data_IF_675213463040
#
_entry.id   IF_675213463040
#
_cell.length_a   1.000
_cell.length_b   1.000
_cell.length_c   1.000
_cell.angle_alpha   90.00
_cell.angle_beta   90.00
_cell.angle_gamma   90.00
#
_symmetry.space_group_name_H-M   'P 1'
#
loop_
_entity.id
_entity.type
_entity.pdbx_description
1 polymer ?
#
# COMPACT_ATOMS: atom_id res chain seq x y z
N UNK A 1 17.65 -23.99 44.96
CA UNK A 1 18.77 -24.18 44.60
C UNK A 1 19.13 -24.17 42.97
N UNK A 2 19.38 -23.06 42.48
CA UNK A 2 20.49 -22.86 41.04
C UNK A 2 21.11 -24.22 41.00
N UNK A 3 21.65 -24.43 39.84
CA UNK A 3 22.82 -25.98 39.59
C UNK A 3 24.22 -24.73 39.97
N UNK A 4 24.03 -23.56 39.49
CA UNK A 4 25.42 -22.65 40.11
C UNK A 4 25.84 -22.34 41.24
N UNK A 5 24.40 -22.16 42.32
CA UNK A 5 24.41 -22.35 43.89
C UNK A 5 25.00 -23.42 44.74
N UNK A 6 24.69 -24.67 44.16
CA UNK A 6 25.45 -25.86 44.53
C UNK A 6 26.74 -26.36 43.58
N UNK A 7 27.12 -25.88 42.88
CA UNK A 7 28.42 -25.90 42.27
C UNK A 7 29.06 -25.03 43.11
N UNK A 8 28.85 -23.56 43.33
CA UNK A 8 29.33 -22.73 44.07
C UNK A 8 29.99 -23.17 45.90
N UNK A 9 29.03 -23.86 46.35
CA UNK A 9 28.97 -25.08 47.52
C UNK A 9 29.71 -25.81 47.44
N UNK A 10 30.01 -26.50 46.12
CA UNK A 10 31.17 -27.79 46.20
C UNK A 10 32.57 -27.65 45.90
N UNK A 11 32.72 -25.93 45.12
CA UNK A 11 33.81 -24.95 44.92
C UNK A 11 34.59 -24.34 46.61
N UNK A 12 33.44 -24.42 47.22
CA UNK A 12 33.78 -23.74 49.05
C UNK A 12 33.94 -24.78 49.64
N UNK A 13 33.42 -26.29 49.73
CA UNK A 13 33.85 -27.08 50.56
C UNK A 13 34.91 -27.82 49.62
N UNK A 14 35.77 -27.49 48.44
CA UNK A 14 36.81 -28.20 48.21
C UNK A 14 37.49 -26.92 48.40
N UNK A 15 37.80 -25.77 48.58
CA UNK A 15 38.70 -24.63 48.92
C UNK A 15 38.90 -24.91 50.90
N UNK A 16 37.86 -24.99 51.62
CA UNK A 16 37.49 -24.91 52.94
C UNK A 16 38.55 -26.39 53.18
N UNK A 17 38.72 -27.49 52.44
CA UNK A 17 39.34 -28.80 52.69
C UNK A 17 40.64 -28.57 53.31
N UNK A 18 41.10 -29.68 54.54
CA UNK A 18 42.41 -29.35 55.15
C UNK A 18 42.99 -30.29 54.30
N UNK A 19 43.94 -29.98 53.90
CA UNK A 19 45.48 -30.77 53.38
C UNK A 19 45.70 -31.31 54.13
N UNK A 20 45.69 -33.19 53.59
CA UNK A 20 46.61 -34.00 54.81
C UNK A 20 48.09 -34.32 54.08
N UNK A 21 49.00 -34.28 55.68
CA UNK A 21 50.06 -33.91 55.79
C UNK A 21 50.77 -35.22 54.93
N UNK A 22 52.08 -34.73 54.15
CA UNK A 22 52.69 -35.72 53.31
C UNK A 22 52.01 -36.33 51.78
N UNK A 23 50.92 -35.68 51.76
CA UNK A 23 49.97 -35.56 50.45
C UNK A 23 49.70 -34.68 49.46
N UNK A 24 50.86 -33.90 49.13
CA UNK A 24 50.51 -32.64 48.41
C UNK A 24 49.20 -31.99 47.36
N UNK A 25 48.40 -33.56 47.25
CA UNK A 25 47.44 -33.05 45.82
C UNK A 25 45.83 -34.07 47.17
N UNK A 26 46.34 -34.56 48.34
CA UNK A 26 44.76 -35.28 48.63
C UNK A 26 44.33 -34.05 50.14
N UNK A 27 43.52 -33.37 49.83
CA UNK A 27 42.46 -32.72 51.09
C UNK A 27 41.72 -33.87 51.21
N UNK A 28 41.03 -33.76 52.99
CA UNK A 28 39.65 -34.16 53.72
C UNK A 28 38.72 -32.96 53.34
N UNK A 29 37.97 -33.77 52.85
CA UNK A 29 36.75 -33.17 52.73
C UNK A 29 35.57 -33.84 53.43
N UNK A 30 34.81 -33.12 53.82
CA UNK A 30 32.98 -34.13 54.34
C UNK A 30 32.48 -34.53 53.30
N UNK A 31 32.53 -36.06 53.11
CA UNK A 31 32.09 -37.03 52.19
C UNK A 31 30.66 -37.13 52.08
N UNK A 32 30.25 -36.87 53.15
CA UNK A 32 28.28 -36.98 53.34
C UNK A 32 27.80 -35.55 52.70
N UNK A 33 28.43 -34.50 53.23
CA UNK A 33 27.94 -33.42 52.49
C UNK A 33 28.35 -33.20 51.16
N UNK A 34 29.25 -33.47 50.56
CA UNK A 34 29.70 -33.55 49.15
C UNK A 34 28.54 -34.25 48.38
N UNK A 35 28.35 -36.07 49.08
CA UNK A 35 27.41 -36.74 48.30
C UNK A 35 25.93 -35.90 48.64
N UNK A 36 25.87 -34.94 49.42
CA UNK A 36 24.43 -34.40 49.34
C UNK A 36 24.39 -33.09 47.64
N UNK A 37 25.57 -32.27 47.98
CA UNK A 37 25.46 -31.21 47.00
C UNK A 37 25.44 -32.52 45.11
N UNK A 38 26.44 -33.47 44.97
CA UNK A 38 25.94 -34.60 43.75
C UNK A 38 24.63 -34.56 43.71
N UNK A 39 23.78 -35.17 45.01
CA UNK A 39 22.95 -35.78 44.51
C UNK A 39 21.81 -34.68 44.14
N UNK A 40 21.75 -33.35 44.52
CA UNK A 40 20.94 -32.17 44.42
C UNK A 40 21.26 -31.76 43.07
N UNK A 41 22.65 -31.77 42.47
CA UNK A 41 22.79 -31.46 41.20
C UNK A 41 22.43 -32.54 40.00
N UNK A 42 22.17 -33.81 40.19
CA UNK A 42 21.98 -34.83 39.87
C UNK A 42 20.50 -34.57 39.11
N UNK A 43 19.98 -34.25 40.64
CA UNK A 43 18.62 -33.65 40.36
C UNK A 43 17.19 -32.68 39.91
N UNK A 44 18.72 -31.52 40.00
CA UNK A 44 18.19 -29.94 39.29
C UNK A 44 18.98 -30.07 37.74
N UNK A 45 20.15 -30.64 37.38
CA UNK A 45 19.99 -30.87 36.03
C UNK A 45 19.32 -30.84 35.05
N UNK A 46 18.41 -32.53 35.19
CA UNK A 46 17.41 -32.62 34.23
C UNK A 46 16.34 -31.64 34.19
N UNK A 47 15.75 -31.22 35.06
CA UNK A 47 14.92 -30.21 35.00
C UNK A 47 15.34 -28.54 34.40
N UNK A 48 16.42 -28.06 34.14
CA UNK A 48 17.34 -27.34 34.06
C UNK A 48 17.23 -27.48 32.14
N UNK A 49 18.13 -28.57 32.42
CA UNK A 49 17.95 -28.89 30.60
C UNK A 49 16.50 -29.35 30.03
N UNK A 50 15.25 -29.38 30.44
CA UNK A 50 13.91 -29.59 30.03
C UNK A 50 13.50 -27.93 29.90
N UNK A 51 13.61 -27.36 30.52
CA UNK A 51 13.06 -26.04 30.30
C UNK A 51 14.03 -25.08 29.36
N UNK A 52 15.07 -25.11 29.46
CA UNK A 52 16.14 -24.86 28.26
C UNK A 52 15.57 -25.58 26.88
N UNK A 53 15.11 -26.85 26.75
CA UNK A 53 14.81 -27.20 25.14
C UNK A 53 13.22 -26.59 25.27
N UNK A 54 12.09 -26.20 26.42
CA UNK A 54 11.04 -25.83 26.31
C UNK A 54 11.22 -24.46 25.37
N UNK A 55 12.17 -23.35 26.10
CA UNK A 55 12.46 -22.48 25.67
C UNK A 55 12.38 -21.73 24.10
N UNK A 56 13.64 -22.82 24.26
CA UNK A 56 14.09 -23.37 22.07
C UNK A 56 12.99 -23.52 21.45
N UNK A 57 12.21 -24.34 21.59
CA UNK A 57 10.72 -25.18 21.33
C UNK A 57 10.24 -23.38 21.07
N UNK A 58 9.42 -22.64 22.25
CA UNK A 58 8.77 -21.70 22.18
C UNK A 58 9.40 -20.47 21.28
N UNK A 59 10.32 -20.37 21.84
CA UNK A 59 11.34 -19.05 20.55
C UNK A 59 11.13 -19.77 19.35
N UNK A 60 11.43 -20.65 18.53
CA UNK A 60 10.83 -21.09 17.39
C UNK A 60 9.80 -21.09 16.54
N UNK A 61 8.45 -21.53 17.69
CA UNK A 61 7.12 -21.57 17.26
C UNK A 61 7.18 -19.47 16.99
N UNK A 62 7.10 -19.34 18.41
CA UNK A 62 7.05 -17.89 18.52
C UNK A 62 7.77 -16.87 16.54
N UNK A 63 8.85 -17.11 16.63
CA UNK A 63 9.68 -17.15 15.18
C UNK A 63 8.77 -17.07 14.46
N UNK A 64 8.15 -18.01 13.68
CA UNK A 64 7.65 -18.86 13.12
C UNK A 64 6.07 -18.11 12.47
N UNK A 65 5.67 -17.90 13.81
CA UNK A 65 4.18 -17.14 13.99
C UNK A 65 4.43 -15.56 13.23
N UNK A 66 5.76 -15.35 13.92
CA UNK A 66 6.19 -14.28 13.28
C UNK A 66 6.23 -13.86 11.96
N UNK A 67 7.09 -14.76 11.34
CA UNK A 67 7.67 -14.70 10.27
C UNK A 67 6.15 -14.89 9.12
N UNK A 68 5.06 -15.80 9.13
CA UNK A 68 3.90 -16.18 8.96
C UNK A 68 3.19 -14.35 8.89
N UNK A 69 2.79 -13.93 10.43
CA UNK A 69 2.03 -12.77 10.60
C UNK A 69 2.78 -11.90 9.21
N UNK A 70 4.27 -11.40 9.86
CA UNK A 70 5.03 -10.55 8.52
C UNK A 70 4.51 -11.33 7.07
N UNK A 71 4.55 -12.16 6.55
CA UNK A 71 4.23 -11.99 5.62
C UNK A 71 3.33 -11.68 5.31
N UNK A 72 1.74 -12.04 5.26
CA UNK A 72 1.15 -11.67 5.75
C UNK A 72 0.05 -10.02 5.54
N UNK A 73 1.25 -9.63 6.36
CA UNK A 73 0.78 -7.90 6.43
C UNK A 73 1.58 -7.57 5.18
N UNK A 74 2.67 -7.97 4.59
CA UNK A 74 3.17 -7.71 3.27
C UNK A 74 2.11 -8.02 2.17
N UNK A 75 1.64 -8.98 2.04
CA UNK A 75 0.63 -9.55 1.03
C UNK A 75 -0.28 -8.44 1.24
N UNK A 76 -1.13 -8.28 2.60
CA UNK A 76 -1.96 -7.81 2.48
C UNK A 76 -2.13 -5.96 1.84
N UNK A 77 -0.58 -5.38 2.21
CA UNK A 77 -0.33 -4.14 1.60
C UNK A 77 -0.12 -4.16 0.32
N UNK A 78 0.72 -4.98 -0.51
CA UNK A 78 0.74 -5.21 -1.38
C UNK A 78 -0.75 -5.48 -2.51
N UNK A 79 -1.48 -6.23 -1.86
CA UNK A 79 -2.88 -5.75 -2.64
C UNK A 79 -3.59 -4.78 -2.18
N UNK A 80 -3.57 -4.81 -1.17
CA UNK A 80 -4.41 -2.62 -1.40
C UNK A 80 -3.40 -1.77 -2.22
N UNK A 81 -2.21 -1.65 -1.75
CA UNK A 81 -1.30 -0.84 -2.87
C UNK A 81 -1.94 -1.15 -4.88
N UNK A 82 -2.07 -2.37 -5.15
CA UNK A 82 -2.73 -2.49 -6.11
C UNK A 82 -3.99 -2.27 -6.53
N UNK A 83 -4.65 -2.43 -5.56
CA UNK A 83 -6.01 -1.72 -5.90
C UNK A 83 -6.21 -0.53 -5.75
N UNK A 84 -5.90 0.26 -5.19
CA UNK A 84 -5.29 1.90 -5.32
C UNK A 84 -4.67 2.35 -6.37
N UNK A 85 -3.92 1.79 -6.99
CA UNK A 85 -3.11 1.92 -8.46
C UNK A 85 -4.19 2.07 -9.28
N UNK A 86 -4.83 0.51 -9.41
CA UNK A 86 -6.00 0.47 -10.04
C UNK A 86 -7.11 1.47 -10.26
N UNK A 87 -7.44 1.73 -8.82
CA UNK A 87 -8.85 2.96 -8.73
C UNK A 87 -8.19 4.25 -9.32
N UNK A 88 -7.15 4.44 -9.11
CA UNK A 88 -6.32 5.78 -9.44
C UNK A 88 -6.23 5.64 -11.16
N UNK A 89 -5.65 4.50 -11.56
CA UNK A 89 -5.77 4.46 -13.18
C UNK A 89 -6.96 4.69 -13.67
N UNK A 90 -7.97 3.81 -13.30
CA UNK A 90 -9.59 3.93 -14.04
C UNK A 90 -9.94 5.58 -13.62
N UNK A 91 -9.27 6.15 -12.03
CA UNK A 91 -9.79 7.57 -12.14
C UNK A 91 -9.61 8.33 -13.40
N UNK A 92 -8.21 8.33 -13.56
CA UNK A 92 -7.36 8.97 -14.59
C UNK A 92 -7.83 9.06 -15.88
N UNK A 93 -8.06 7.36 -16.34
CA UNK A 93 -8.85 7.39 -17.89
C UNK A 93 -10.19 7.68 -17.36
N UNK A 94 -10.49 7.77 -16.76
CA UNK A 94 -12.37 8.71 -16.76
C UNK A 94 -12.34 10.02 -17.21
N UNK A 95 -11.14 10.71 -15.88
CA UNK A 95 -11.14 12.29 -16.25
C UNK A 95 -10.49 12.66 -18.08
N UNK A 96 -9.74 11.83 -18.57
CA UNK A 96 -9.47 11.99 -19.74
C UNK A 96 -10.27 12.39 -20.89
N UNK A 97 -10.94 10.96 -20.79
CA UNK A 97 -12.09 10.63 -21.54
C UNK A 97 -13.54 11.51 -21.27
N UNK A 98 -13.39 12.40 -19.92
CA UNK A 98 -14.38 13.50 -19.97
C UNK A 98 -13.98 14.22 -20.32
N UNK A 99 -12.80 14.73 -20.15
CA UNK A 99 -12.04 15.99 -20.86
C UNK A 99 -12.12 15.83 -22.49
N UNK A 100 -11.73 14.87 -23.08
CA UNK A 100 -11.79 14.74 -24.87
C UNK A 100 -13.34 14.65 -25.19
N UNK A 101 -14.35 14.43 -24.01
CA UNK A 101 -15.89 14.51 -24.49
C UNK A 101 -16.19 16.04 -24.24
N UNK A 102 -16.00 16.72 -23.33
CA UNK A 102 -15.88 18.29 -23.57
C UNK A 102 -15.43 18.73 -24.69
N UNK A 103 -13.91 18.31 -24.55
CA UNK A 103 -13.22 19.01 -26.14
C UNK A 103 -14.51 18.84 -27.32
N UNK A 104 -14.62 17.74 -27.45
CA UNK A 104 -15.73 17.03 -28.44
C UNK A 104 -17.28 18.00 -29.00
N UNK A 105 -17.57 17.99 -27.41
CA UNK A 105 -18.67 18.91 -27.69
C UNK A 105 -18.85 20.30 -27.93
N UNK A 106 -17.27 21.02 -27.35
CA UNK A 106 -17.14 22.84 -27.47
C UNK A 106 -16.87 22.69 -28.61
N UNK A 107 -16.13 21.66 -29.15
CA UNK A 107 -15.82 21.71 -30.86
C UNK A 107 -17.22 21.66 -31.81
N UNK A 108 -18.23 21.07 -31.69
CA UNK A 108 -19.08 20.53 -31.89
C UNK A 108 -19.89 21.61 -32.03
N UNK A 109 -20.46 22.27 -30.57
CA UNK A 109 -21.09 23.39 -30.54
C UNK A 109 -20.72 25.20 -31.43
N UNK A 110 -19.08 24.62 -31.29
CA UNK A 110 -18.34 25.77 -32.28
C UNK A 110 -19.04 25.65 -33.97
N UNK A 111 -18.95 24.54 -34.25
CA UNK A 111 -18.97 23.74 -35.57
C UNK A 111 -20.75 24.25 -36.24
N UNK A 112 -21.53 24.13 -35.09
CA UNK A 112 -23.11 23.96 -35.40
C UNK A 112 -23.17 25.37 -35.06
N UNK A 113 -22.85 26.37 -34.37
CA UNK A 113 -22.72 27.95 -34.73
C UNK A 113 -22.18 28.56 -35.94
N UNK A 114 -21.17 27.98 -36.27
CA UNK A 114 -20.59 28.59 -37.13
C UNK A 114 -21.21 28.23 -38.73
N UNK A 115 -22.25 26.73 -38.88
CA UNK A 115 -23.00 26.50 -39.69
C UNK A 115 -24.46 27.37 -39.67
N UNK A 116 -24.93 27.24 -38.50
CA UNK A 116 -25.97 28.20 -38.46
C UNK A 116 -26.04 29.38 -38.88
N UNK A 117 -25.11 30.19 -38.64
CA UNK A 117 -24.19 31.52 -38.76
C UNK A 117 -24.38 31.73 -40.67
N UNK A 118 -23.23 30.79 -41.11
CA UNK A 118 -23.43 30.67 -42.86
C UNK A 118 -25.14 30.76 -43.29
N UNK A 119 -26.06 29.57 -42.65
CA UNK A 119 -27.35 29.10 -43.51
C UNK A 119 -27.79 30.65 -42.95
N UNK A 120 -28.04 31.43 -42.13
CA UNK A 120 -29.07 32.53 -41.49
C UNK A 120 -28.10 33.43 -42.60
N UNK A 121 -26.89 33.95 -42.82
CA UNK A 121 -26.35 34.86 -44.20
C UNK A 121 -27.00 34.03 -45.57
N UNK A 122 -26.61 33.21 -45.68
CA UNK A 122 -27.31 32.22 -47.08
C UNK A 122 -28.48 33.01 -47.28
N UNK A 123 -29.47 32.64 -46.59
CA UNK A 123 -30.61 33.15 -46.20
C UNK A 123 -31.16 34.26 -46.83
N UNK A 124 -30.56 35.22 -45.66
CA UNK A 124 -30.83 36.60 -45.77
C UNK A 124 -30.00 37.08 -47.55
N UNK A 125 -29.24 36.51 -47.81
CA UNK A 125 -28.75 37.26 -49.20
C UNK A 125 -29.65 36.61 -49.77
N UNK A 126 -30.32 35.28 -49.99
CA UNK A 126 -30.76 35.45 -51.19
C UNK A 126 -32.54 36.38 -50.80
N UNK A 127 -32.80 36.52 -49.92
CA UNK A 127 -34.04 37.36 -49.48
C UNK A 127 -33.72 38.81 -49.70
N UNK A 128 -32.07 39.52 -49.56
CA UNK A 128 -32.33 40.98 -50.34
C UNK A 128 -32.28 40.65 -52.07
N UNK A 129 -31.72 39.79 -52.61
CA UNK A 129 -31.51 39.72 -53.71
C UNK A 129 -33.28 39.36 -54.38
N UNK A 130 -33.86 38.61 -53.66
CA UNK A 130 -35.21 38.92 -54.19
C UNK A 130 -36.41 40.13 -53.91
N UNK A 131 -36.05 40.98 -52.96
CA UNK A 131 -36.47 42.31 -52.45
C UNK A 131 -35.77 42.81 -53.52
N UNK A 132 -34.45 42.98 -53.86
CA UNK A 132 -33.91 44.04 -54.82
C UNK A 132 -34.68 43.92 -56.19
N UNK A 133 -35.08 42.32 -56.61
CA UNK A 133 -36.09 42.18 -58.03
C UNK A 133 -36.71 42.92 -58.02
N UNK A 134 -37.92 42.32 -57.44
CA UNK A 134 -38.95 42.58 -57.08
C UNK A 134 -39.36 44.44 -56.85
N UNK A 135 -38.39 45.06 -56.18
CA UNK A 135 -38.18 46.59 -56.06
C UNK A 135 -38.30 47.19 -57.78
N UNK A 136 -36.93 46.16 -58.47
CA UNK A 136 -36.92 46.73 -59.66
C UNK A 136 -37.64 46.57 -60.74
N UNK A 137 -38.67 45.25 -60.79
CA UNK A 137 -39.69 44.84 -61.20
C UNK A 137 -41.30 46.40 -60.76
N UNK A 138 -41.48 46.85 -59.52
CA UNK A 138 -41.96 47.77 -59.78
C UNK A 138 -41.42 48.85 -59.65
N UNK A 139 -40.54 49.38 -59.88
CA UNK A 139 -39.84 50.07 -60.59
C UNK A 139 -40.08 50.74 -62.27
N UNK A 140 -40.23 49.31 -62.90
CA UNK A 140 -40.15 49.56 -64.32
C UNK A 140 -41.62 49.50 -64.55
N UNK A 141 -42.42 49.00 -64.12
CA UNK A 141 -43.73 49.04 -64.18
C UNK A 141 -44.49 50.46 -64.11
N UNK A 142 -43.85 51.02 -62.88
CA UNK A 142 -44.35 52.91 -62.34
C UNK A 142 -43.69 53.31 -63.60
N UNK A 143 -42.25 52.88 -64.35
CA UNK A 143 -42.45 53.80 -65.76
C UNK A 143 -43.19 53.72 -66.55
N UNK A 144 -43.53 52.77 -66.75
CA UNK A 144 -43.78 52.69 -68.02
C UNK A 144 -45.69 52.87 -67.96
N UNK A 145 -46.38 52.99 -66.77
CA UNK A 145 -47.40 53.71 -66.42
C UNK A 145 -47.59 55.47 -66.59
N UNK A 146 -45.94 55.60 -66.17
CA UNK A 146 -46.25 57.30 -66.77
C UNK A 146 -45.54 57.51 -67.74
N UNK A 147 -45.03 56.55 -68.84
CA UNK A 147 -44.73 56.71 -70.17
C UNK A 147 -46.49 57.09 -71.04
N UNK A 148 -47.22 55.89 -70.57
CA UNK A 148 -48.77 55.80 -71.04
C UNK A 148 -49.26 57.00 -70.46
N UNK A 149 -49.34 57.73 -69.64
CA UNK A 149 -49.81 58.97 -69.01
C UNK A 149 -49.59 60.35 -70.19
N UNK A 150 -48.69 60.46 -70.95
CA UNK A 150 -48.36 61.44 -72.13
C UNK A 150 -49.00 61.13 -73.87
#
# INVERSE_FOLDING_TARGET
MNIDEILDEMDELLDKAHAVPFAAHKAMIDGERMRELISDVRLNIPQEIKRAKLIDYDCKRIMKEAEAKAEGVVRRAEERAKALVSQEAIVKEARKSAEDMLLKAKSKSNEIKKAVNGYVDSRMTELESYYADGLQEVKRKKAQLNLNKK
#
